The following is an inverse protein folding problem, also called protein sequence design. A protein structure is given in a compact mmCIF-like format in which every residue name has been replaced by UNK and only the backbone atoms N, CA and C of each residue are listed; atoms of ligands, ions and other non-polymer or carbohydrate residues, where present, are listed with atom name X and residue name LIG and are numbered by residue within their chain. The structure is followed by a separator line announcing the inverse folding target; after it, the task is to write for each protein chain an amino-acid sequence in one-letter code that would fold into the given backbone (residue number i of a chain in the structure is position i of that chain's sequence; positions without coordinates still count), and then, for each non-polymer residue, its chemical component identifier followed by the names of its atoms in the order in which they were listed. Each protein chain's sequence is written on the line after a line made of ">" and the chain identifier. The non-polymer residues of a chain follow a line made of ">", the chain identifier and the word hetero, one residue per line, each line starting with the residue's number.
data_IF_161791864496
#
_entry.id   IF_161791864496
#
_cell.length_a   1.000
_cell.length_b   1.000
_cell.length_c   1.000
_cell.angle_alpha   90.00
_cell.angle_beta   90.00
_cell.angle_gamma   90.00
#
_symmetry.space_group_name_H-M   'P 1'
#
loop_
_entity.id
_entity.type
_entity.pdbx_description
1 polymer ?
#
# COMPACT_ATOMS: atom_id res chain seq x y z
N UNK A 1 5.66 0.07 -2.22
CA UNK A 1 6.38 1.30 -2.48
C UNK A 1 5.21 2.73 -3.42
N UNK A 2 5.29 4.08 -3.20
CA UNK A 2 4.51 4.84 -3.71
C UNK A 2 4.72 4.25 -5.57
N UNK A 3 3.72 4.40 -6.21
CA UNK A 3 3.29 4.83 -7.74
C UNK A 3 3.33 2.87 -8.02
N UNK A 4 4.00 2.06 -7.50
CA UNK A 4 3.71 0.42 -7.72
C UNK A 4 2.55 -0.27 -8.08
N UNK A 5 1.17 0.61 -8.23
CA UNK A 5 0.00 -0.09 -8.57
C UNK A 5 -0.69 -0.53 -7.75
N UNK A 6 -0.58 -0.41 -6.07
CA UNK A 6 -1.31 -1.28 -5.15
C UNK A 6 -3.04 -0.67 -5.28
N UNK A 7 -3.30 0.69 -5.73
CA UNK A 7 -5.10 1.04 -5.36
C UNK A 7 -5.19 0.57 -6.55
N UNK A 8 -4.52 0.31 -7.89
CA UNK A 8 -5.39 -0.54 -8.83
C UNK A 8 -5.22 -1.49 -9.22
N UNK A 9 -4.23 -2.45 -8.34
CA UNK A 9 -4.13 -3.96 -8.66
C UNK A 9 -5.38 -4.52 -7.44
N UNK A 10 -5.12 -3.81 -6.68
CA UNK A 10 -6.22 -4.20 -4.97
C UNK A 10 -7.43 -3.96 -5.53
N UNK A 11 -8.13 -2.66 -6.03
CA UNK A 11 -9.34 -2.83 -6.87
C UNK A 11 -9.85 -3.84 -7.77
N UNK A 12 -8.59 -3.86 -8.86
CA UNK A 12 -9.41 -5.06 -9.64
C UNK A 12 -9.78 -6.69 -9.23
N UNK A 13 -8.52 -7.10 -7.74
CA UNK A 13 -8.53 -8.05 -7.10
C UNK A 13 -9.89 -8.11 -6.51
N UNK A 14 -10.04 -6.94 -6.04
CA UNK A 14 -11.18 -6.62 -4.49
C UNK A 14 -12.65 -6.84 -5.27
N UNK A 15 -13.06 -6.32 -6.88
CA UNK A 15 -13.97 -6.43 -7.50
C UNK A 15 -13.69 -7.94 -7.81
N UNK A 16 -12.93 -8.71 -8.30
CA UNK A 16 -12.90 -10.24 -8.57
C UNK A 16 -13.51 -11.12 -7.78
N UNK A 17 -13.15 -10.90 -6.16
CA UNK A 17 -13.41 -11.81 -5.33
C UNK A 17 -14.93 -11.13 -4.55
N UNK A 18 -15.15 -10.07 -5.04
CA UNK A 18 -16.63 -9.76 -4.22
C UNK A 18 -16.61 -9.63 -3.14
N UNK A 19 -15.02 -8.64 -3.10
CA UNK A 19 -14.92 -7.92 -1.69
C UNK A 19 -14.59 -6.55 -1.65
N UNK A 20 -14.63 -5.68 -0.34
CA UNK A 20 -14.94 -4.30 -0.29
C UNK A 20 -13.10 -3.71 -0.81
N UNK A 21 -12.95 -2.24 -1.26
CA UNK A 21 -11.87 -2.13 -1.43
C UNK A 21 -11.99 -0.66 -0.33
N UNK A 22 -10.31 -1.00 -0.22
CA UNK A 22 -10.18 0.30 0.33
C UNK A 22 -8.68 1.21 0.40
N UNK A 23 -8.76 2.36 0.33
CA UNK A 23 -7.34 3.33 -0.20
C UNK A 23 -6.62 4.49 1.34
N UNK A 24 -6.14 3.42 1.95
CA UNK A 24 -6.14 3.92 3.32
C UNK A 24 -5.58 5.67 2.98
N UNK A 25 -4.32 6.19 1.99
CA UNK A 25 -4.79 7.22 1.66
C UNK A 25 -5.80 8.07 2.08
N UNK A 26 -7.06 7.75 0.89
CA UNK A 26 -8.75 8.15 0.40
C UNK A 26 -9.45 8.23 2.01
N UNK A 27 -8.95 7.11 3.05
CA UNK A 27 -9.82 6.70 3.88
C UNK A 27 -9.17 7.83 5.29
N UNK A 28 -8.20 8.20 5.15
CA UNK A 28 -7.26 9.63 5.74
C UNK A 28 -7.65 10.71 5.37
N UNK A 29 -7.98 10.70 3.80
CA UNK A 29 -8.44 12.53 3.53
C UNK A 29 -10.07 12.53 3.62
N UNK A 30 -10.96 11.20 3.98
CA UNK A 30 -12.22 11.52 4.35
C UNK A 30 -12.38 11.95 5.70
N UNK A 31 -11.61 10.86 6.41
CA UNK A 31 -11.62 11.18 8.08
C UNK A 31 -11.27 12.80 8.59
N UNK A 32 -10.26 13.30 7.92
CA UNK A 32 -9.16 14.32 8.71
C UNK A 32 -10.05 15.40 7.78
N UNK A 33 -10.87 14.98 6.63
CA UNK A 33 -11.40 16.46 5.89
C UNK A 33 -10.46 17.26 4.98
N UNK A 34 -9.25 16.63 4.82
CA UNK A 34 -7.70 17.48 4.50
C UNK A 34 -7.30 16.66 3.80
N UNK A 35 -6.87 17.30 2.61
CA UNK A 35 -5.97 16.16 1.72
C UNK A 35 -4.20 15.96 1.85
N UNK A 36 -3.42 15.15 1.89
CA UNK A 36 -2.54 14.56 2.72
C UNK A 36 -1.56 15.62 2.64
N UNK A 37 -1.44 16.85 1.34
CA UNK A 37 -0.48 18.09 1.22
C UNK A 37 -0.72 18.73 2.85
N UNK A 38 -2.00 18.94 2.69
CA UNK A 38 -2.60 19.53 3.77
C UNK A 38 -2.02 19.39 5.57
N UNK A 39 -2.42 17.61 5.69
CA UNK A 39 -1.91 16.92 6.47
C UNK A 39 -0.20 17.25 6.66
N UNK A 40 0.51 17.02 5.56
CA UNK A 40 1.94 17.29 5.54
C UNK A 40 2.34 18.50 6.18
N UNK A 41 1.61 19.71 5.66
CA UNK A 41 2.57 20.80 5.94
C UNK A 41 1.40 21.48 7.70
N UNK A 42 0.71 21.04 7.88
CA UNK A 42 0.03 21.47 9.31
C UNK A 42 1.26 20.15 10.59
N UNK A 43 0.90 18.99 10.23
CA UNK A 43 1.88 18.34 11.20
C UNK A 43 2.85 18.11 10.87
N UNK A 44 3.33 17.83 9.97
CA UNK A 44 4.78 17.05 9.51
C UNK A 44 4.59 15.73 9.45
N UNK A 45 5.86 14.98 9.07
CA UNK A 45 5.90 13.69 8.88
C UNK A 45 5.60 12.77 10.06
N UNK A 46 5.93 13.06 11.22
CA UNK A 46 5.63 12.56 12.81
C UNK A 46 3.94 12.69 12.25
N UNK A 47 3.70 13.81 12.69
CA UNK A 47 2.15 13.80 12.94
C UNK A 47 1.05 13.34 12.09
N UNK A 48 1.69 13.21 10.81
CA UNK A 48 1.29 12.29 9.31
C UNK A 48 1.31 10.50 10.41
N UNK A 49 2.43 10.21 10.90
CA UNK A 49 2.19 8.55 11.18
C UNK A 49 0.95 8.66 12.35
N UNK A 50 1.24 9.65 12.91
CA UNK A 50 0.26 9.36 13.60
C UNK A 50 -1.45 9.47 13.38
N UNK A 51 -1.93 10.25 12.65
CA UNK A 51 -3.21 9.84 11.70
C UNK A 51 -3.50 8.54 11.12
N UNK A 52 -2.00 8.25 10.30
CA UNK A 52 -1.84 7.28 9.25
C UNK A 52 -2.09 5.98 10.60
N UNK A 53 -1.53 5.56 11.32
CA UNK A 53 -1.66 4.75 12.35
C UNK A 53 -2.71 4.53 13.08
N UNK A 54 -3.38 5.85 13.57
CA UNK A 54 -5.05 5.72 14.15
C UNK A 54 -5.79 5.63 12.75
N UNK A 55 -6.00 5.65 11.52
CA UNK A 55 -6.57 5.33 10.55
C UNK A 55 -6.30 3.83 10.17
N UNK A 56 -5.43 3.21 10.03
CA UNK A 56 -5.07 1.67 10.51
C UNK A 56 -5.54 1.05 11.39
N UNK A 57 -5.94 0.97 12.15
CA UNK A 57 -6.37 1.07 13.62
C UNK A 57 -7.82 0.39 13.36
N UNK A 58 -8.69 1.40 12.99
CA UNK A 58 -9.93 1.48 12.53
C UNK A 58 -10.26 0.26 11.17
N UNK A 59 -9.26 0.88 10.24
CA UNK A 59 -9.42 -0.35 9.04
C UNK A 59 -9.07 -1.53 9.49
N UNK A 60 -8.08 -2.22 10.41
CA UNK A 60 -7.73 -3.38 10.79
C UNK A 60 -8.97 -3.84 11.70
N UNK A 61 -10.17 -3.54 11.73
CA UNK A 61 -11.37 -4.20 12.33
C UNK A 61 -12.65 -4.55 11.23
N UNK A 62 -11.81 -3.56 10.24
CA UNK A 62 -13.12 -4.77 9.01
C UNK A 62 -12.87 -5.52 8.50
N UNK A 63 -13.87 -6.70 8.03
CA UNK A 63 -13.40 -8.19 7.49
C UNK A 63 -14.39 -7.64 5.89
N UNK A 64 -13.77 -8.75 5.47
CA UNK A 64 -13.68 -8.91 3.81
C UNK A 64 -13.69 -7.80 3.04
N UNK A 65 -12.22 -7.07 2.85
CA UNK A 65 -11.87 -6.12 2.67
C UNK A 65 -10.42 -6.41 2.50
N UNK A 66 -9.96 -5.45 1.19
CA UNK A 66 -8.39 -5.49 0.30
C UNK A 66 -8.20 -3.78 0.64
N UNK A 67 -7.22 -3.85 0.84
CA UNK A 67 -6.52 -2.48 1.51
C UNK A 67 -5.53 -2.35 0.87
N UNK A 68 -5.02 -1.07 0.32
CA UNK A 68 -4.10 -0.58 -0.36
C UNK A 68 -3.19 0.69 0.79
N UNK A 69 -2.34 0.03 0.97
CA UNK A 69 -2.03 1.02 2.35
C UNK A 69 -0.93 2.28 1.48
N UNK A 70 -0.35 3.61 2.30
CA UNK A 70 0.77 4.22 2.17
C UNK A 70 1.75 3.70 2.15
N UNK A 71 2.67 4.15 1.06
CA UNK A 71 4.24 3.04 1.06
C UNK A 71 5.07 3.60 2.50
N UNK A 72 4.70 4.67 3.44
CA UNK A 72 5.37 4.89 4.63
C UNK A 72 4.56 3.89 5.83
N UNK A 73 3.48 3.31 5.49
CA UNK A 73 3.58 2.46 6.46
C UNK A 73 4.14 1.55 7.65
N UNK A 74 5.00 0.93 7.01
CA UNK A 74 5.99 0.21 7.41
C UNK A 74 6.84 0.85 8.24
N UNK A 75 7.09 2.27 8.68
CA UNK A 75 8.12 3.07 8.87
C UNK A 75 7.85 2.97 10.89
N UNK A 76 6.50 2.80 10.78
CA UNK A 76 6.10 2.17 12.23
C UNK A 76 5.98 0.90 12.68
N UNK A 77 6.97 0.46 13.50
CA UNK A 77 6.95 -0.89 13.63
C UNK A 77 5.36 -1.39 14.18
N UNK A 78 4.99 -1.20 15.12
CA UNK A 78 3.59 -0.87 15.31
C UNK A 78 2.60 -1.30 13.99
N UNK A 79 2.40 -0.57 13.29
CA UNK A 79 1.57 -0.83 12.41
C UNK A 79 1.86 -2.19 11.57
N UNK A 80 3.01 -2.49 11.55
CA UNK A 80 3.40 -3.91 10.79
C UNK A 80 2.79 -4.99 11.93
N UNK A 81 2.45 -4.91 13.01
CA UNK A 81 1.73 -5.44 13.97
C UNK A 81 0.71 -5.87 13.62
N UNK A 82 -0.34 -4.40 13.71
CA UNK A 82 -1.68 -4.39 13.43
C UNK A 82 -1.74 -5.02 12.47
N UNK A 83 -1.51 -4.51 11.56
CA UNK A 83 -0.91 -5.61 9.58
C UNK A 83 -1.68 -6.97 9.91
N UNK A 84 -0.30 -7.81 10.65
CA UNK A 84 -0.42 -9.12 10.47
C UNK A 84 -0.98 -9.58 11.43
N UNK A 85 -1.66 -9.30 12.59
CA UNK A 85 -2.86 -9.42 13.51
C UNK A 85 -4.48 -9.19 12.89
N UNK A 86 -4.74 -8.40 11.99
CA UNK A 86 -5.50 -7.95 11.38
C UNK A 86 -5.82 -8.79 9.80
N UNK A 87 -4.86 -9.12 9.29
CA UNK A 87 -4.92 -9.88 7.72
C UNK A 87 -3.55 -10.05 7.74
N UNK A 88 -3.57 -11.10 5.92
CA UNK A 88 -2.37 -10.92 5.46
C UNK A 88 -1.90 -9.85 4.91
N UNK A 89 -0.23 -9.75 4.91
CA UNK A 89 0.22 -8.47 4.30
C UNK A 89 0.84 -9.17 3.06
N UNK A 90 0.69 -8.55 2.25
CA UNK A 90 1.37 -8.49 0.48
C UNK A 90 1.63 -7.66 -0.08
N UNK A 91 3.42 -7.75 -0.39
CA UNK A 91 4.14 -6.93 -0.92
C UNK A 91 3.95 -7.30 -2.38
N UNK A 92 3.80 -5.38 -2.89
CA UNK A 92 3.48 -5.36 -4.66
C UNK A 92 5.26 -5.10 -4.71
N UNK A 93 6.11 -6.22 -5.29
CA UNK A 93 7.27 -5.89 -5.81
C UNK A 93 7.21 -5.38 -7.19
N UNK A 94 7.59 -3.78 -7.57
CA UNK A 94 8.02 -3.26 -8.91
C UNK A 94 9.28 -3.40 -8.88
N UNK A 95 9.90 -3.00 -10.08
CA UNK A 95 10.98 -2.63 -10.27
C UNK A 95 10.80 -1.14 -10.40
N UNK A 96 11.95 -0.52 -9.95
CA UNK A 96 12.44 1.05 -9.33
C UNK A 96 11.90 1.65 -10.82
N UNK A 97 12.65 1.11 -11.92
CA UNK A 97 12.31 1.62 -13.22
C UNK A 97 10.82 1.70 -14.32
N UNK A 98 10.54 0.25 -13.70
CA UNK A 98 8.35 0.66 -14.01
C UNK A 98 8.34 1.54 -13.14
N UNK A 99 8.21 1.81 -12.02
CA UNK A 99 7.65 2.85 -11.75
C UNK A 99 7.86 4.02 -12.29
N UNK A 100 8.82 4.30 -12.43
CA UNK A 100 9.73 5.68 -12.71
C UNK A 100 9.27 5.58 -14.47
N UNK A 101 8.65 4.45 -15.18
CA UNK A 101 7.91 5.00 -16.56
C UNK A 101 6.67 5.02 -16.57
N UNK A 102 6.03 4.69 -15.49
CA UNK A 102 4.55 4.93 -15.31
C UNK A 102 4.06 6.14 -15.04
N UNK A 103 3.71 6.91 -16.51
CA UNK A 103 3.09 8.14 -16.83
C UNK A 103 1.75 8.74 -15.47
N UNK A 104 1.48 8.01 -14.65
CA UNK A 104 0.31 8.29 -13.58
C UNK A 104 1.30 9.02 -12.69
N UNK A 105 2.60 9.39 -12.53
CA UNK A 105 3.51 10.01 -11.65
C UNK A 105 3.43 11.61 -11.47
N UNK A 106 2.42 12.40 -12.67
CA UNK A 106 2.68 13.36 -12.93
C UNK A 106 2.27 14.63 -11.71
N UNK A 107 1.37 14.14 -10.56
CA UNK A 107 0.93 14.50 -10.09
C UNK A 107 1.49 14.46 -8.64
N UNK A 108 2.64 13.69 -8.12
CA UNK A 108 3.33 13.73 -6.87
C UNK A 108 4.48 14.12 -7.01
N UNK A 109 4.95 14.91 -5.87
CA UNK A 109 5.91 15.64 -5.42
C UNK A 109 7.54 14.81 -5.19
N UNK A 110 7.11 14.04 -4.52
CA UNK A 110 8.42 12.66 -4.70
C UNK A 110 8.69 12.11 -5.85
N UNK A 111 7.77 11.77 -6.54
CA UNK A 111 8.45 11.17 -7.94
C UNK A 111 8.53 11.75 -9.10
N UNK A 112 9.34 13.22 -8.49
CA UNK A 112 9.97 14.19 -9.76
C UNK A 112 11.65 14.34 -9.56
N UNK A 113 12.00 13.62 -9.04
CA UNK A 113 13.56 13.23 -8.92
C UNK A 113 13.69 11.96 -8.45
N UNK A 114 14.17 11.44 -9.66
CA UNK A 114 14.75 10.15 -9.98
C UNK A 114 15.57 9.57 -8.75
N UNK A 115 16.43 10.05 -8.03
CA UNK A 115 17.46 9.64 -6.85
C UNK A 115 17.02 9.36 -5.90
N UNK A 116 15.87 10.78 -5.41
CA UNK A 116 14.87 10.11 -4.19
C UNK A 116 13.87 8.85 -4.49
N UNK A 117 13.80 8.75 -5.24
CA UNK A 117 13.08 7.49 -5.16
C UNK A 117 13.79 6.41 -5.44
N UNK A 118 14.93 5.97 -5.86
CA UNK A 118 16.07 5.04 -5.06
C UNK A 118 16.31 5.07 -3.25
N UNK A 119 16.53 6.00 -3.33
CA UNK A 119 17.02 6.48 -1.69
C UNK A 119 15.83 6.01 -1.37
N UNK A 120 14.43 6.23 -1.27
CA UNK A 120 13.25 5.80 -0.87
C UNK A 120 13.15 4.24 -1.15
N UNK A 121 13.44 3.25 -1.77
CA UNK A 121 13.44 2.19 -1.96
C UNK A 121 14.52 1.19 -1.09
N UNK A 122 15.83 2.11 -1.58
CA UNK A 122 16.97 1.43 -0.40
C UNK A 122 16.50 1.43 0.59
N UNK A 123 16.15 2.69 1.19
CA UNK A 123 15.59 2.54 3.07
C UNK A 123 14.37 1.83 3.23
N UNK A 124 13.61 1.36 1.96
CA UNK A 124 12.39 0.95 2.93
C UNK A 124 12.22 -0.65 2.60
N UNK A 125 12.92 -1.22 1.20
CA UNK A 125 13.03 -2.92 0.32
C UNK A 125 13.02 -3.39 2.01
N UNK A 126 14.10 -3.56 2.94
CA UNK A 126 14.12 -4.89 4.09
C UNK A 126 13.11 -4.52 5.03
N UNK A 127 12.37 -3.70 5.14
CA UNK A 127 10.95 -3.15 5.94
C UNK A 127 9.29 -4.04 5.09
N UNK A 128 9.61 -3.69 3.72
CA UNK A 128 8.42 -4.36 3.03
C UNK A 128 8.78 -5.69 2.83
N UNK A 129 9.84 -6.28 2.41
CA UNK A 129 10.34 -7.57 2.50
C UNK A 129 10.04 -8.28 3.88
N UNK A 130 10.46 -7.80 5.21
CA UNK A 130 10.39 -8.23 6.24
C UNK A 130 8.88 -8.52 7.29
N UNK A 131 8.13 -7.45 6.59
CA UNK A 131 6.86 -7.47 6.61
C UNK A 131 5.79 -8.17 5.96
N UNK A 132 6.04 -8.35 4.87
CA UNK A 132 5.22 -8.95 3.97
C UNK A 132 5.02 -10.93 4.37
N UNK A 133 3.74 -10.97 4.28
CA UNK A 133 3.87 -12.97 4.22
C UNK A 133 3.71 -12.86 3.00
N UNK A 134 3.18 -12.56 2.10
CA UNK A 134 3.21 -12.92 -0.03
C UNK A 134 4.40 -11.79 -0.35
N UNK A 135 4.94 -12.07 -1.20
CA UNK A 135 5.12 -11.04 -2.15
C UNK A 135 4.46 -11.64 -3.98
N UNK A 136 3.94 -10.55 -4.20
CA UNK A 136 3.51 -10.54 -5.28
C UNK A 136 4.55 -9.27 -6.90
N UNK A 137 5.26 -9.96 -7.21
CA UNK A 137 5.67 -9.66 -8.50
C UNK A 137 5.27 -8.84 -9.38
N UNK A 138 5.67 -7.41 -9.63
CA UNK A 138 4.61 -6.44 -10.83
C UNK A 138 5.68 -6.28 -11.47
N UNK A 139 6.60 -7.02 -12.43
CA UNK A 139 7.84 -7.05 -13.36
C UNK A 139 6.98 -6.82 -14.39
N UNK A 140 6.15 -7.71 -15.22
CA UNK A 140 5.72 -7.56 -16.82
C UNK A 140 4.98 -6.92 -17.09
N UNK A 141 3.44 -6.72 -16.49
CA UNK A 141 2.35 -6.55 -17.41
C UNK A 141 1.47 -6.40 -15.93
N UNK A 142 0.54 -5.54 -16.04
CA UNK A 142 -0.99 -5.49 -15.42
C UNK A 142 -1.44 -6.61 -14.52
N UNK A 143 -1.59 -7.59 -15.89
CA UNK A 143 -2.85 -8.15 -15.99
C UNK A 143 -2.48 -9.62 -15.49
N UNK A 144 -0.78 -9.72 -15.62
CA UNK A 144 -0.42 -10.51 -14.84
C UNK A 144 0.02 -10.73 -13.11
N UNK A 145 0.24 -9.42 -12.98
CA UNK A 145 0.22 -9.16 -11.60
C UNK A 145 -1.12 -9.26 -10.81
N UNK A 146 -2.34 -8.97 -11.64
CA UNK A 146 -3.34 -9.34 -11.21
C UNK A 146 -3.64 -11.00 -11.25
N UNK A 147 -3.38 -11.50 -12.26
CA UNK A 147 -3.79 -12.80 -12.08
C UNK A 147 -2.63 -13.66 -10.69
N UNK A 148 -1.30 -13.36 -10.58
CA UNK A 148 -0.86 -13.76 -9.11
C UNK A 148 -1.21 -13.28 -8.28
N UNK A 149 -1.84 -12.21 -8.05
CA UNK A 149 -2.86 -11.42 -6.69
C UNK A 149 -3.68 -11.84 -6.41
N UNK A 150 -4.43 -12.91 -7.72
CA UNK A 150 -5.94 -13.38 -7.76
C UNK A 150 -5.14 -14.65 -6.42
N UNK A 151 -4.27 -15.16 -6.85
CA UNK A 151 -3.49 -16.67 -6.40
C UNK A 151 -3.28 -16.63 -5.38
N UNK A 152 -2.45 -15.61 -4.65
CA UNK A 152 -2.57 -15.37 -3.62
C UNK A 152 -3.66 -14.92 -2.69
N UNK A 153 -4.66 -13.79 -3.13
CA UNK A 153 -5.33 -13.69 -2.03
C UNK A 153 -6.29 -15.30 -2.30
N UNK A 154 -6.43 -15.82 -3.25
CA UNK A 154 -7.39 -16.89 -3.26
C UNK A 154 -6.88 -18.17 -2.04
N UNK A 155 -5.40 -18.50 -2.57
CA UNK A 155 -4.48 -18.95 -1.00
C UNK A 155 -5.01 -18.55 0.18
N UNK A 156 -5.11 -17.25 0.60
CA UNK A 156 -5.06 -16.48 1.48
C UNK A 156 -6.50 -16.77 2.51
N UNK A 157 -7.65 -16.98 1.17
CA UNK A 157 -9.13 -16.89 1.94
C UNK A 157 -9.33 -18.73 2.23
N UNK A 158 -8.80 -19.28 1.30
CA UNK A 158 -8.21 -21.09 1.80
C UNK A 158 -8.21 -21.44 3.00
N UNK A 159 -7.03 -20.99 3.64
CA UNK A 159 -6.31 -20.50 4.85
C UNK A 159 -7.35 -20.30 6.01
N UNK A 160 -8.34 -19.15 5.54
CA UNK A 160 -9.01 -18.71 6.95
C UNK A 160 -10.16 -19.06 6.62
N UNK A 161 -10.60 -20.36 5.94
CA UNK A 161 -11.70 -20.93 6.09
C UNK A 161 -11.69 -22.69 7.21
#
# INVERSE_FOLDING_TARGET
>A
MPGCGKSTLGRIVANSLGMSFIDADDYIVEKSGKNIDEIFAECGNEGFRKIESACLLDISKMKNVIVATGGGIVTVPENISVMKKSGSVVFIDTPVENILSNSSLSGRPLLKDKTKIYDLYNDRISKYTSSADYICENIQDRDSAVETLLEICNKIIQILQ
#
